data_IF_763724915969
#
_entry.id   IF_763724915969
#
_cell.length_a   1.000
_cell.length_b   1.000
_cell.length_c   1.000
_cell.angle_alpha   90.00
_cell.angle_beta   90.00
_cell.angle_gamma   90.00
#
_symmetry.space_group_name_H-M   'P 1'
#
loop_
_entity.id
_entity.type
_entity.pdbx_description
1 polymer ?
#
# COMPACT_ATOMS: atom_id res chain seq x y z
N UNK A 1 -15.42 -11.70 -7.26
CA UNK A 1 -14.12 -12.05 -6.56
C UNK A 1 -12.89 -11.40 -6.83
N UNK A 2 -12.55 -10.70 -5.72
CA UNK A 2 -10.72 -10.21 -5.63
C UNK A 2 -10.32 -10.00 -4.24
N UNK A 3 -10.03 -11.12 -4.26
CA UNK A 3 -9.13 -11.39 -3.55
C UNK A 3 -8.03 -10.47 -2.49
N UNK A 4 -7.26 -9.93 -3.95
CA UNK A 4 -6.43 -8.83 -3.36
C UNK A 4 -6.99 -8.02 -2.95
N UNK A 5 -8.50 -7.51 -3.91
CA UNK A 5 -8.88 -5.97 -2.95
C UNK A 5 -9.27 -6.25 -1.23
N UNK A 6 -9.69 -7.20 -0.88
CA UNK A 6 -10.21 -7.61 0.27
C UNK A 6 -8.93 -7.63 1.30
N UNK A 7 -8.21 -8.53 1.08
CA UNK A 7 -6.59 -8.57 2.34
C UNK A 7 -6.16 -7.09 2.29
N UNK A 8 -5.62 -6.89 0.40
CA UNK A 8 -5.37 -5.55 0.66
C UNK A 8 -5.90 -4.60 1.96
N UNK A 9 -7.46 -4.55 1.74
CA UNK A 9 -8.06 -3.41 2.79
C UNK A 9 -7.54 -3.91 4.56
N UNK A 10 -7.45 -5.18 4.40
CA UNK A 10 -7.46 -5.51 6.13
C UNK A 10 -5.62 -5.00 6.31
N UNK A 11 -4.66 -5.55 5.43
CA UNK A 11 -3.55 -5.02 5.61
C UNK A 11 -3.50 -3.48 5.59
N UNK A 12 -3.99 -2.69 4.90
CA UNK A 12 -4.05 -1.19 5.12
C UNK A 12 -4.40 -0.66 6.51
N UNK A 13 -5.37 -1.36 6.58
CA UNK A 13 -5.86 -1.14 8.37
C UNK A 13 -4.92 -1.45 9.00
N UNK A 14 -4.64 -2.82 8.84
CA UNK A 14 -3.44 -3.28 10.25
C UNK A 14 -2.12 -2.04 10.29
N UNK A 15 -1.67 -1.83 9.00
CA UNK A 15 -0.80 -1.23 8.73
C UNK A 15 -0.92 -0.01 9.71
N UNK A 16 -1.65 0.53 9.66
CA UNK A 16 -2.49 1.65 10.17
C UNK A 16 -2.12 1.63 12.05
N UNK A 17 -2.87 0.35 12.35
CA UNK A 17 -2.78 0.28 14.03
C UNK A 17 -1.46 -0.28 14.32
N UNK A 18 -1.00 -1.12 13.43
CA UNK A 18 0.86 -1.27 14.02
C UNK A 18 1.75 0.14 13.98
N UNK A 19 1.48 0.98 13.34
CA UNK A 19 1.91 2.86 13.48
C UNK A 19 1.62 2.73 14.89
N UNK A 20 0.17 3.57 14.78
CA UNK A 20 -0.16 3.93 15.38
C UNK A 20 0.64 2.84 17.43
N UNK A 21 0.41 1.78 17.70
CA UNK A 21 1.17 0.94 18.49
C UNK A 21 2.83 1.02 18.75
N UNK A 22 3.44 1.39 17.55
CA UNK A 22 5.02 1.72 18.14
C UNK A 22 4.85 3.14 18.19
N UNK A 23 4.29 3.95 17.77
CA UNK A 23 4.44 5.21 17.51
C UNK A 23 4.21 6.03 19.05
N UNK A 24 5.59 6.54 20.20
CA UNK A 24 5.28 6.63 21.09
C UNK A 24 4.64 8.33 21.63
N UNK A 25 3.65 8.58 20.68
CA UNK A 25 2.39 10.01 20.63
C UNK A 25 1.11 9.50 20.13
N UNK A 26 0.44 10.47 20.86
CA UNK A 26 -1.08 10.82 20.14
C UNK A 26 -1.21 10.75 18.49
N UNK A 27 -2.12 10.15 18.12
CA UNK A 27 -2.23 10.17 16.76
C UNK A 27 -3.62 11.63 16.63
N UNK A 28 -4.65 11.56 16.98
CA UNK A 28 -5.30 12.77 17.07
C UNK A 28 -4.77 13.51 17.90
N UNK A 29 -4.86 14.87 17.67
CA UNK A 29 -4.14 16.37 17.91
C UNK A 29 -5.48 15.57 19.86
N UNK A 30 -5.06 16.63 20.64
CA UNK A 30 -5.26 16.66 21.86
C UNK A 30 -5.01 17.61 22.93
N UNK A 31 -6.01 18.69 23.67
CA UNK A 31 -6.09 19.85 24.35
C UNK A 31 -6.24 18.81 25.78
N UNK A 32 -5.17 19.74 26.58
CA UNK A 32 -5.56 19.51 28.08
C UNK A 32 -5.30 20.64 28.66
N UNK A 33 -5.35 21.21 29.96
CA UNK A 33 -4.84 21.96 31.04
C UNK A 33 -3.21 21.73 30.84
N UNK A 34 -2.83 21.40 30.25
CA UNK A 34 -1.35 20.84 30.29
C UNK A 34 -1.15 21.08 29.32
N UNK A 35 -1.55 21.47 28.31
CA UNK A 35 -1.28 22.07 26.81
C UNK A 35 -1.72 21.38 25.76
N UNK A 36 -1.57 21.54 24.90
CA UNK A 36 -1.82 21.15 23.23
C UNK A 36 -0.80 19.74 22.73
N UNK A 37 -1.38 18.78 22.30
CA UNK A 37 -0.50 17.97 21.93
C UNK A 37 -0.97 17.87 20.18
N UNK A 38 -0.31 18.08 19.12
CA UNK A 38 -0.45 18.33 17.84
C UNK A 38 -0.56 16.87 16.99
N UNK A 39 -1.74 16.69 16.56
CA UNK A 39 -2.16 15.18 15.48
C UNK A 39 -0.61 15.13 15.09
N UNK A 40 -0.99 13.56 14.59
CA UNK A 40 0.32 12.81 13.67
C UNK A 40 0.28 13.22 12.34
N UNK A 41 1.34 13.34 11.81
CA UNK A 41 1.81 13.48 10.74
C UNK A 41 1.61 12.14 9.70
N UNK A 42 0.92 11.71 8.86
CA UNK A 42 1.21 10.47 8.03
C UNK A 42 1.23 10.93 7.12
N UNK A 43 2.42 9.85 6.45
CA UNK A 43 2.66 10.16 4.97
C UNK A 43 2.70 8.61 4.55
N UNK A 44 1.56 8.84 3.20
CA UNK A 44 1.25 6.97 2.64
C UNK A 44 1.84 7.23 0.92
N UNK A 45 2.72 6.14 0.91
CA UNK A 45 3.14 6.14 -0.29
C UNK A 45 3.08 5.36 -0.89
N UNK A 46 2.45 5.26 -1.81
CA UNK A 46 1.37 4.03 -2.74
C UNK A 46 0.03 4.23 -2.20
N UNK A 47 -1.30 4.70 -3.68
CA UNK A 47 -2.47 5.10 -3.15
C UNK A 47 -3.31 3.69 -3.91
N UNK A 48 -3.14 2.32 -3.55
CA UNK A 48 -4.03 1.37 -4.10
C UNK A 48 -4.96 0.99 -2.75
N UNK A 49 -5.53 -0.02 -3.28
CA UNK A 49 -6.56 -0.45 -2.04
C UNK A 49 -6.35 -0.52 -0.76
N UNK A 50 -4.72 -0.76 -0.79
CA UNK A 50 -4.29 -0.46 0.99
C UNK A 50 -4.11 0.71 1.40
N UNK A 51 -3.59 1.66 0.45
CA UNK A 51 -2.74 3.51 0.66
C UNK A 51 -4.12 3.64 1.36
N UNK A 52 -5.33 3.48 0.34
CA UNK A 52 -6.25 3.71 0.24
C UNK A 52 -7.71 3.59 1.57
N UNK A 53 -7.21 2.71 2.17
CA UNK A 53 -7.80 1.61 3.13
C UNK A 53 -6.85 2.05 4.89
N UNK A 54 -5.66 2.76 4.23
CA UNK A 54 -5.19 3.37 5.48
C UNK A 54 -5.03 4.53 5.45
N UNK A 55 -5.47 5.34 4.40
CA UNK A 55 -5.83 7.22 4.49
C UNK A 55 -7.03 7.20 5.30
N UNK A 56 -8.00 6.17 5.14
CA UNK A 56 -9.04 6.25 5.60
C UNK A 56 -9.75 5.54 7.01
N UNK A 57 -8.39 4.79 7.19
CA UNK A 57 -7.86 4.21 8.91
C UNK A 57 -7.58 5.87 9.49
N UNK A 58 -6.28 6.25 9.05
CA UNK A 58 -5.46 7.02 9.72
C UNK A 58 -6.35 8.31 10.22
N UNK A 59 -7.21 8.74 9.12
CA UNK A 59 -8.05 9.79 9.86
C UNK A 59 -9.15 9.47 10.34
N UNK A 60 -9.43 8.49 10.59
CA UNK A 60 -10.43 7.92 11.87
C UNK A 60 -9.69 8.34 13.04
N UNK A 61 -8.26 8.06 13.03
CA UNK A 61 -8.00 8.27 14.40
C UNK A 61 -6.94 9.44 14.38
N UNK A 62 -7.97 10.29 13.86
CA UNK A 62 -7.58 11.97 13.80
C UNK A 62 -6.26 12.82 13.33
N UNK A 63 -5.54 11.48 12.38
CA UNK A 63 -3.81 11.96 11.95
C UNK A 63 -4.52 13.62 10.79
N UNK A 64 -3.18 13.93 10.75
CA UNK A 64 -3.08 14.96 9.35
C UNK A 64 -2.38 13.71 8.23
N UNK A 65 -3.27 13.66 7.30
CA UNK A 65 -2.35 13.13 6.56
C UNK A 65 -2.14 13.59 4.86
N UNK A 66 -0.91 13.23 4.53
CA UNK A 66 -0.06 13.61 3.04
C UNK A 66 0.05 12.34 2.63
N UNK A 67 -0.26 12.06 0.85
CA UNK A 67 -0.13 10.50 0.34
C UNK A 67 0.02 10.89 -1.16
N UNK A 68 1.22 9.77 -1.78
CA UNK A 68 1.72 10.51 -3.27
C UNK A 68 1.79 8.68 -3.70
N UNK A 69 1.54 8.75 -4.96
CA UNK A 69 1.34 7.93 -6.31
C UNK A 69 1.61 8.31 -7.34
N UNK A 70 2.18 7.49 -8.03
CA UNK A 70 2.81 7.96 -9.72
C UNK A 70 1.50 7.99 -10.13
N UNK A 71 0.69 7.85 -10.01
CA UNK A 71 -0.89 8.15 -10.72
C UNK A 71 -1.79 9.20 -11.00
N UNK A 72 -1.75 10.25 -11.31
CA UNK A 72 -2.54 11.47 -11.20
C UNK A 72 -3.94 11.06 -10.60
N UNK A 73 -4.83 10.18 -11.63
CA UNK A 73 -6.02 9.80 -11.61
C UNK A 73 -6.64 9.14 -10.35
N UNK A 74 -5.51 8.58 -8.94
CA UNK A 74 -5.54 8.75 -7.50
C UNK A 74 -6.17 10.12 -6.45
N UNK A 75 -6.09 10.87 -7.55
CA UNK A 75 -5.88 12.55 -6.56
C UNK A 75 -7.06 12.96 -5.98
N UNK A 76 -8.18 12.59 -6.68
CA UNK A 76 -9.54 12.45 -6.27
C UNK A 76 -10.04 11.86 -4.83
N UNK A 77 -9.56 10.19 -5.17
CA UNK A 77 -9.64 9.71 -4.17
C UNK A 77 -9.05 9.78 -2.70
N UNK A 78 -7.99 10.54 -2.83
CA UNK A 78 -7.27 10.88 -1.75
C UNK A 78 -7.42 12.01 -0.87
N UNK A 79 -8.34 12.70 -1.45
CA UNK A 79 -8.98 14.23 -1.22
C UNK A 79 -10.21 13.95 -0.85
N UNK A 80 -11.16 13.32 -1.44
CA UNK A 80 -12.30 11.90 -1.23
C UNK A 80 -12.50 11.83 0.20
N UNK A 81 -10.98 11.26 0.97
CA UNK A 81 -10.96 10.34 2.08
C UNK A 81 -10.70 11.53 3.12
N UNK A 82 -10.17 12.74 2.88
CA UNK A 82 -9.80 14.18 3.62
C UNK A 82 -8.23 14.15 3.69
N UNK A 83 -7.59 13.30 2.85
CA UNK A 83 -6.27 13.70 2.93
C UNK A 83 -5.75 14.41 1.96
N UNK A 84 -4.44 15.13 1.92
CA UNK A 84 -3.76 15.86 0.91
C UNK A 84 -3.10 15.23 -0.05
N UNK A 85 -3.15 15.53 -1.25
CA UNK A 85 -2.18 14.47 -2.09
C UNK A 85 -0.53 15.43 -2.37
N UNK A 86 0.34 14.76 -2.21
CA UNK A 86 1.36 15.19 -2.62
C UNK A 86 1.36 15.54 -4.18
N UNK A 87 1.29 16.91 -4.47
CA UNK A 87 1.40 17.16 -5.95
C UNK A 87 2.33 17.62 -6.28
N UNK A 88 2.70 17.07 -7.67
CA UNK A 88 4.35 17.48 -8.77
C UNK A 88 3.64 18.37 -9.42
N UNK A 89 4.09 19.47 -9.81
CA UNK A 89 3.65 20.42 -11.52
C UNK A 89 4.38 19.39 -12.56
N UNK A 90 3.40 19.52 -13.31
CA UNK A 90 3.65 19.35 -15.07
C UNK A 90 4.37 20.38 -15.41
N UNK A 91 5.75 20.29 -15.70
CA UNK A 91 6.87 21.10 -16.51
C UNK A 91 6.98 21.08 -18.08
N UNK A 92 6.76 19.90 -18.57
CA UNK A 92 6.19 19.62 -20.13
C UNK A 92 5.51 19.25 -20.53
N UNK A 93 4.67 19.09 -21.57
CA UNK A 93 3.72 18.52 -22.45
C UNK A 93 3.96 16.84 -22.34
N UNK A 94 5.27 16.81 -22.22
CA UNK A 94 5.58 15.31 -22.52
C UNK A 94 5.10 14.86 -20.60
N UNK A 95 5.32 15.37 -19.98
CA UNK A 95 5.03 14.91 -18.55
C UNK A 95 3.27 14.66 -18.70
N UNK A 96 2.43 15.99 -19.19
CA UNK A 96 1.17 15.81 -19.01
C UNK A 96 0.51 14.79 -19.91
N UNK A 97 1.02 14.54 -21.21
CA UNK A 97 0.28 13.68 -21.79
C UNK A 97 1.01 12.10 -20.89
N UNK A 98 2.05 11.76 -20.56
CA UNK A 98 2.02 10.64 -20.00
C UNK A 98 1.61 10.61 -18.54
N UNK A 99 0.99 11.73 -18.03
CA UNK A 99 0.15 11.44 -16.73
C UNK A 99 -1.43 11.30 -17.21
N UNK A 100 -1.93 11.83 -18.75
CA UNK A 100 -3.21 11.33 -18.94
C UNK A 100 -3.20 10.18 -19.40
N UNK A 101 -2.23 9.46 -19.92
CA UNK A 101 -2.45 7.92 -20.16
C UNK A 101 -3.00 7.66 -21.26
N UNK A 102 -3.38 6.31 -21.54
CA UNK A 102 -3.88 5.50 -22.58
C UNK A 102 -4.86 4.81 -21.93
N UNK A 103 -5.96 4.73 -22.40
CA UNK A 103 -7.07 4.29 -21.69
C UNK A 103 -7.09 3.47 -20.38
N UNK A 104 -6.74 4.63 -19.72
CA UNK A 104 -6.44 4.85 -17.89
C UNK A 104 -5.55 4.14 -17.59
N UNK A 105 -4.73 4.04 -18.03
CA UNK A 105 -3.17 3.58 -17.63
C UNK A 105 -2.43 4.79 -17.59
N UNK A 106 -1.34 4.93 -16.47
CA UNK A 106 -0.52 6.09 -16.82
C UNK A 106 0.44 5.41 -17.68
N UNK A 107 0.77 6.24 -18.50
CA UNK A 107 2.17 5.93 -18.96
C UNK A 107 3.68 6.05 -18.38
N UNK A 108 4.41 5.48 -18.14
CA UNK A 108 5.82 5.61 -17.48
C UNK A 108 5.84 7.06 -17.58
N UNK A 109 6.14 8.16 -16.13
CA UNK A 109 6.44 9.28 -15.91
C UNK A 109 8.00 9.61 -16.53
N UNK A 110 7.74 10.50 -17.10
CA UNK A 110 9.80 10.86 -17.32
C UNK A 110 10.34 11.40 -16.18
N UNK A 111 11.68 11.07 -16.52
CA UNK A 111 12.85 10.81 -15.16
C UNK A 111 12.99 12.13 -14.61
N UNK A 112 12.72 13.15 -14.82
CA UNK A 112 12.68 14.72 -14.66
C UNK A 112 11.61 15.05 -13.46
N UNK A 113 10.53 14.09 -13.92
CA UNK A 113 9.29 14.31 -12.84
C UNK A 113 9.66 13.16 -12.03
N UNK A 114 9.77 12.24 -12.22
CA UNK A 114 10.03 11.40 -10.90
C UNK A 114 11.21 11.76 -9.84
N UNK A 115 12.42 12.39 -10.12
CA UNK A 115 13.34 13.41 -9.84
C UNK A 115 12.42 14.22 -8.93
N UNK A 116 11.76 15.25 -9.11
CA UNK A 116 10.92 16.29 -8.41
C UNK A 116 9.98 15.23 -7.75
N UNK A 117 9.18 14.64 -8.00
CA UNK A 117 8.32 13.81 -6.73
C UNK A 117 9.39 12.90 -6.06
N UNK A 118 10.40 12.08 -6.47
CA UNK A 118 11.03 11.99 -5.07
C UNK A 118 11.73 13.05 -4.36
N UNK A 119 12.32 13.90 -4.49
CA UNK A 119 12.34 15.57 -3.69
C UNK A 119 11.35 15.67 -2.62
N UNK A 120 10.09 15.97 -3.27
CA UNK A 120 9.08 16.41 -2.61
C UNK A 120 8.57 15.66 -1.85
N UNK A 121 8.41 14.06 -1.99
CA UNK A 121 8.56 12.97 -0.75
C UNK A 121 9.27 13.03 -0.07
N UNK A 122 10.82 13.17 -0.17
CA UNK A 122 11.62 13.36 0.84
C UNK A 122 11.41 14.52 2.18
N UNK A 123 11.14 15.27 1.43
CA UNK A 123 10.56 16.91 2.31
C UNK A 123 9.63 16.32 3.43
N UNK A 124 8.53 15.10 2.94
CA UNK A 124 7.22 15.19 3.42
C UNK A 124 8.01 14.09 4.59
N UNK A 125 8.24 12.97 3.91
CA UNK A 125 9.32 12.11 4.58
C UNK A 125 9.71 12.45 6.05
N UNK A 126 11.09 13.91 5.96
CA UNK A 126 11.56 14.31 7.54
C UNK A 126 11.11 15.07 8.01
N UNK A 127 9.35 15.24 7.31
CA UNK A 127 8.94 15.91 8.65
C UNK A 127 7.39 15.42 9.21
N UNK A 128 7.12 14.04 8.53
CA UNK A 128 6.44 13.01 8.98
C UNK A 128 6.66 12.11 10.38
N UNK A 129 5.74 12.16 10.86
CA UNK A 129 5.78 10.96 12.34
C UNK A 129 5.40 9.98 12.16
N UNK A 130 4.87 9.32 10.98
CA UNK A 130 4.30 8.20 10.50
C UNK A 130 5.25 7.84 9.29
N UNK A 131 4.99 7.26 8.11
CA UNK A 131 5.47 6.25 7.08
C UNK A 131 4.60 5.42 7.01
N UNK A 132 3.77 5.00 5.99
CA UNK A 132 3.27 3.86 5.28
C UNK A 132 3.41 3.62 4.06
N UNK A 133 4.15 1.95 3.37
CA UNK A 133 4.99 2.16 1.95
C UNK A 133 3.84 0.89 1.76
N UNK A 134 3.53 1.34 0.53
CA UNK A 134 2.43 -0.11 -0.11
C UNK A 134 3.14 -0.48 -1.61
N UNK A 135 3.83 0.17 -2.16
CA UNK A 135 4.11 0.16 -3.33
C UNK A 135 4.84 -1.40 -4.01
N UNK A 136 3.81 -1.80 -4.50
CA UNK A 136 4.50 -3.44 -4.95
C UNK A 136 4.11 -3.41 -6.75
N UNK A 137 5.40 -4.09 -7.17
CA UNK A 137 5.35 -4.67 -8.40
C UNK A 137 5.22 -5.93 -8.30
N UNK A 138 4.15 -7.09 -9.08
CA UNK A 138 3.98 -8.24 -9.15
C UNK A 138 5.20 -8.77 -9.97
N UNK A 139 5.87 -9.71 -9.61
CA UNK A 139 7.07 -10.10 -9.56
C UNK A 139 8.00 -9.48 -10.12
N UNK A 140 8.29 -9.07 -9.54
CA UNK A 140 9.42 -8.20 -9.59
C UNK A 140 9.98 -7.16 -8.64
N UNK A 141 11.47 -7.04 -7.88
CA UNK A 141 11.58 -6.26 -6.72
C UNK A 141 10.85 -5.07 -6.05
N UNK A 142 10.51 -5.21 -4.81
CA UNK A 142 9.72 -3.54 -4.91
C UNK A 142 10.11 -2.18 -4.99
N UNK A 143 9.73 -1.31 -5.30
CA UNK A 143 10.75 0.07 -5.55
C UNK A 143 10.71 0.29 -4.75
N UNK A 144 12.51 1.32 -4.28
CA UNK A 144 12.77 2.20 -3.04
C UNK A 144 11.98 2.78 -3.39
N UNK A 145 11.45 3.52 -2.10
CA UNK A 145 10.29 4.62 -2.13
C UNK A 145 10.58 5.64 -0.89
N UNK A 146 11.32 5.15 0.36
CA UNK A 146 12.22 6.04 1.51
C UNK A 146 13.38 5.47 1.64
N UNK A 147 14.32 6.36 1.57
CA UNK A 147 16.16 5.86 1.21
C UNK A 147 16.33 6.02 2.89
N UNK A 148 17.34 5.58 2.98
CA UNK A 148 18.18 5.74 3.81
C UNK A 148 18.71 6.74 4.72
N UNK A 149 18.89 8.24 3.11
CA UNK A 149 19.14 9.13 4.00
C UNK A 149 18.03 10.07 4.41
N UNK A 150 16.72 9.51 3.66
CA UNK A 150 15.60 9.82 4.05
C UNK A 150 15.05 9.49 5.17
N UNK A 151 15.20 8.23 5.83
CA UNK A 151 15.06 7.90 7.11
C UNK A 151 15.92 8.81 8.31
N UNK A 152 16.87 9.30 8.18
CA UNK A 152 18.18 9.78 8.83
C UNK A 152 17.54 11.02 8.88
N UNK A 153 16.92 11.34 8.22
CA UNK A 153 16.05 12.56 8.47
C UNK A 153 14.97 12.81 9.06
N UNK A 154 14.37 11.70 9.57
CA UNK A 154 12.99 11.49 9.64
C UNK A 154 13.26 12.03 11.38
N UNK A 155 12.32 12.42 12.15
CA UNK A 155 12.32 12.54 14.31
C UNK A 155 12.55 11.50 14.32
N UNK A 156 13.04 11.46 15.57
CA UNK A 156 13.21 10.36 16.65
C UNK A 156 11.73 9.79 17.26
N UNK A 157 11.79 8.37 17.38
CA UNK A 157 10.64 8.10 17.63
C UNK A 157 9.61 7.99 16.32
N UNK A 158 10.02 7.99 15.19
CA UNK A 158 9.29 8.21 13.99
C UNK A 158 8.85 6.83 13.50
N UNK A 159 8.11 5.98 13.19
CA UNK A 159 7.26 4.52 12.46
C UNK A 159 7.30 4.69 11.27
N UNK A 160 7.91 3.69 10.17
CA UNK A 160 7.67 3.61 8.99
C UNK A 160 7.40 2.00 9.17
N UNK A 161 5.78 1.92 8.42
CA UNK A 161 5.43 0.20 7.78
C UNK A 161 5.37 -0.07 6.18
N UNK A 162 6.18 -0.88 6.19
CA UNK A 162 6.79 -1.30 5.40
C UNK A 162 5.60 -2.21 4.57
N UNK A 163 4.92 -1.74 3.54
CA UNK A 163 3.97 -3.47 3.28
C UNK A 163 4.81 -4.46 2.19
N UNK A 164 5.38 -3.59 1.73
CA UNK A 164 6.03 -4.39 0.47
C UNK A 164 7.49 -5.63 1.32
N UNK A 165 7.44 -5.48 2.46
CA UNK A 165 8.49 -6.32 2.99
C UNK A 165 7.92 -8.34 2.95
N UNK A 166 8.81 -8.69 1.90
CA UNK A 166 9.20 -10.05 2.00
C UNK A 166 8.03 -10.28 0.67
N UNK A 167 7.60 -9.47 -0.07
CA UNK A 167 6.86 -9.64 -1.44
C UNK A 167 7.76 -9.49 -2.40
N UNK A 168 9.09 -9.52 -2.67
CA UNK A 168 9.41 -9.10 -3.80
C UNK A 168 10.16 -11.17 -4.04
N UNK A 169 10.82 -11.24 -5.37
CA UNK A 169 11.41 -12.40 -6.47
C UNK A 169 11.98 -13.17 -5.23
N UNK A 170 12.48 -12.87 -4.64
CA UNK A 170 13.64 -13.40 -3.14
C UNK A 170 13.23 -13.45 -1.82
N UNK A 171 12.15 -12.88 -1.69
CA UNK A 171 11.29 -12.83 -0.19
C UNK A 171 11.75 -11.62 0.59
N UNK A 172 12.75 -10.82 0.39
CA UNK A 172 13.94 -9.62 1.04
C UNK A 172 13.30 -8.46 0.69
N UNK A 173 12.47 -7.75 -0.13
CA UNK A 173 12.36 -7.05 -1.00
C UNK A 173 11.20 -6.27 -0.01
N UNK A 174 11.73 -4.78 0.36
CA UNK A 174 11.01 -3.60 1.06
C UNK A 174 10.57 -2.25 -0.07
N UNK A 175 9.77 -1.24 0.54
CA UNK A 175 10.23 -0.21 0.01
C UNK A 175 11.22 0.88 0.91
N UNK A 176 11.65 0.20 1.16
CA UNK A 176 13.32 0.96 1.64
C UNK A 176 14.19 -0.08 2.56
N UNK A 177 15.35 0.41 2.00
CA UNK A 177 16.50 -0.47 2.24
C UNK A 177 16.36 -1.29 3.70
N UNK A 178 16.81 -0.76 4.50
CA UNK A 178 16.67 -1.14 5.76
C UNK A 178 15.45 -1.88 7.01
N UNK A 179 14.54 -2.05 5.55
CA UNK A 179 13.30 -3.18 6.13
C UNK A 179 13.87 -4.33 6.32
N UNK A 180 13.53 -5.11 7.38
CA UNK A 180 13.23 -6.71 7.70
C UNK A 180 12.36 -7.61 7.94
N UNK A 181 12.48 -8.52 6.85
CA UNK A 181 11.03 -9.39 7.02
C UNK A 181 10.63 -9.82 8.28
N UNK A 182 9.65 -9.85 8.53
CA UNK A 182 9.07 -10.13 9.83
C UNK A 182 9.61 -9.57 11.33
N UNK A 183 10.08 -8.57 10.91
CA UNK A 183 10.82 -8.24 12.17
C UNK A 183 10.73 -6.53 12.67
N UNK A 184 10.55 -6.11 13.83
CA UNK A 184 10.51 -4.67 14.00
C UNK A 184 11.75 -4.16 14.48
N UNK A 185 12.33 -2.94 13.81
CA UNK A 185 14.05 -2.78 13.56
C UNK A 185 13.63 -1.43 13.88
N UNK A 186 15.23 -0.73 14.36
CA UNK A 186 15.33 0.64 14.76
C UNK A 186 16.50 0.78 13.88
N UNK A 187 16.39 1.72 13.42
CA UNK A 187 17.02 2.54 12.47
C UNK A 187 17.02 4.29 12.71
N UNK A 188 18.23 5.07 12.84
CA UNK A 188 18.27 6.73 12.82
C UNK A 188 17.73 6.99 13.57
N UNK A 189 16.99 5.89 14.46
CA UNK A 189 16.23 6.58 16.04
C UNK A 189 14.54 6.30 15.53
N UNK A 190 14.04 5.99 14.06
CA UNK A 190 13.10 5.14 13.56
C UNK A 190 12.63 3.96 13.87
N UNK A 191 11.28 3.14 14.13
CA UNK A 191 11.23 1.96 14.07
C UNK A 191 10.33 1.84 12.86
N UNK A 192 11.03 0.64 12.11
CA UNK A 192 10.80 -0.08 10.96
C UNK A 192 10.29 -1.10 11.23
N UNK A 193 8.81 -1.42 10.91
CA UNK A 193 7.84 -2.35 10.44
C UNK A 193 7.78 -3.29 9.52
N UNK A 194 8.60 -4.58 9.53
CA UNK A 194 8.45 -4.78 8.27
C UNK A 194 7.48 -6.77 8.14
N UNK A 195 6.33 -6.59 8.54
CA UNK A 195 5.60 -7.60 8.40
C UNK A 195 4.88 -8.26 7.08
N UNK A 196 5.48 -9.08 6.88
CA UNK A 196 5.10 -9.43 5.52
C UNK A 196 3.45 -9.79 5.28
N UNK A 197 2.78 -10.50 5.61
CA UNK A 197 1.60 -10.87 5.90
C UNK A 197 0.51 -10.21 7.09
N UNK A 198 0.11 -8.68 6.92
CA UNK A 198 -0.36 -7.83 7.72
C UNK A 198 -1.96 -8.55 7.68
N UNK A 199 -2.45 -8.78 6.87
CA UNK A 199 -3.75 -9.33 7.07
C UNK A 199 -3.69 -10.38 8.13
N UNK A 200 -2.31 -11.69 8.14
CA UNK A 200 -2.70 -12.59 9.20
C UNK A 200 -3.11 -11.94 10.02
N UNK A 201 -2.70 -11.25 10.75
CA UNK A 201 -2.36 -10.04 12.15
C UNK A 201 -3.84 -9.52 11.98
N UNK A 202 -5.17 -9.96 10.98
CA UNK A 202 -6.65 -9.66 11.58
C UNK A 202 -7.17 -11.00 11.05
N UNK A 203 -6.71 -12.43 11.50
CA UNK A 203 -6.76 -13.66 10.89
C UNK A 203 -8.40 -14.04 10.71
N UNK A 204 -9.45 -13.41 11.80
CA UNK A 204 -10.59 -13.46 11.82
C UNK A 204 -11.61 -13.01 10.90
N UNK A 205 -11.44 -11.98 10.01
CA UNK A 205 -12.13 -11.23 9.11
C UNK A 205 -11.45 -11.75 7.80
N UNK A 206 -9.74 -11.63 8.31
CA UNK A 206 -9.11 -12.00 6.66
C UNK A 206 -9.33 -13.27 6.53
N UNK A 207 -9.88 -14.11 7.16
CA UNK A 207 -10.13 -15.95 6.77
C UNK A 207 -11.79 -15.54 6.26
N UNK A 208 -12.82 -14.87 6.53
CA UNK A 208 -13.59 -14.98 6.23
C UNK A 208 -14.03 -14.22 4.70
N UNK A 209 -13.32 -13.01 4.34
CA UNK A 209 -14.13 -12.85 3.45
C UNK A 209 -12.78 -13.31 2.35
N UNK A 210 -11.77 -14.10 3.11
CA UNK A 210 -11.29 -15.23 2.12
C UNK A 210 -11.96 -15.91 1.80
N UNK A 211 -12.28 -16.93 2.48
CA UNK A 211 -13.37 -17.90 2.34
C UNK A 211 -14.90 -17.51 1.41
N UNK A 212 -15.63 -16.04 1.43
CA UNK A 212 -16.16 -16.18 0.38
C UNK A 212 -16.10 -16.18 -0.82
N UNK A 213 -14.49 -15.25 -1.26
CA UNK A 213 -13.73 -15.35 -2.75
C UNK A 213 -13.46 -16.75 -2.93
N UNK A 214 -13.23 -17.83 -2.04
CA UNK A 214 -13.24 -18.77 -2.49
C UNK A 214 -14.65 -19.78 -2.77
N UNK A 215 -15.64 -19.54 -1.86
CA UNK A 215 -17.08 -20.30 -2.40
C UNK A 215 -17.22 -18.95 -3.49
N UNK A 216 -17.74 -18.27 -3.76
CA UNK A 216 -17.79 -17.62 -4.98
C UNK A 216 -17.14 -18.46 -6.40
N UNK A 217 -15.59 -18.43 -6.29
CA UNK A 217 -15.32 -19.14 -7.61
C UNK A 217 -15.71 -20.40 -7.35
N UNK A 218 -16.40 -21.55 -6.18
CA UNK A 218 -16.31 -22.54 -6.10
C UNK A 218 -17.70 -22.70 -7.12
N UNK A 219 -18.56 -21.67 -7.21
CA UNK A 219 -19.99 -21.48 -7.53
C UNK A 219 -19.64 -21.32 -8.83
N UNK A 220 -18.98 -21.49 -9.34
CA UNK A 220 -18.35 -21.40 -10.91
C UNK A 220 -18.16 -22.16 -11.93
N UNK A 221 -17.35 -23.10 -10.82
CA UNK A 221 -16.27 -24.24 -11.36
C UNK A 221 -17.30 -25.41 -10.49
N UNK A 222 -18.21 -25.68 -9.65
CA UNK A 222 -19.07 -26.57 -8.67
C UNK A 222 -20.83 -26.53 -9.03
N UNK A 223 -21.14 -25.83 -10.07
CA UNK A 223 -22.73 -25.73 -9.77
C UNK A 223 -23.64 -26.70 -9.33
N UNK A 224 -24.63 -26.35 -8.92
CA UNK A 224 -25.16 -28.02 -7.88
C UNK A 224 -25.91 -28.86 -8.88
N UNK A 225 -26.33 -28.60 -9.85
CA UNK A 225 -26.86 -29.59 -10.85
C UNK A 225 -25.66 -30.77 -11.89
N UNK A 226 -24.35 -29.44 -11.96
CA UNK A 226 -23.88 -30.11 -13.07
C UNK A 226 -22.36 -30.84 -12.71
N UNK A 227 -21.95 -30.80 -11.43
CA UNK A 227 -20.89 -31.47 -10.57
C UNK A 227 -19.85 -30.46 -10.75
N UNK A 228 -18.09 -31.25 -11.42
CA UNK A 228 -17.14 -29.96 -11.57
C UNK A 228 -17.29 -29.57 -13.52
N UNK A 229 -17.52 -28.38 -13.57
CA UNK A 229 -17.78 -28.23 -14.83
C UNK A 229 -16.36 -26.78 -15.12
N UNK A 230 -15.58 -27.07 -15.69
CA UNK A 230 -14.09 -26.16 -16.16
C UNK A 230 -14.73 -25.40 -17.16
N UNK A 231 -15.38 -24.44 -17.36
CA UNK A 231 -15.89 -23.64 -18.53
C UNK A 231 -14.75 -22.73 -19.08
N UNK A 232 -14.38 -23.35 -20.44
CA UNK A 232 -13.50 -21.98 -20.48
C UNK A 232 -13.83 -20.93 -21.16
N UNK A 233 -15.09 -20.52 -21.81
CA UNK A 233 -15.24 -19.18 -21.78
C UNK A 233 -16.14 -18.19 -20.62
N UNK A 234 -15.99 -18.68 -19.74
CA UNK A 234 -15.76 -17.87 -18.35
C UNK A 234 -14.72 -17.51 -18.24
N UNK A 235 -14.19 -16.28 -18.38
CA UNK A 235 -12.83 -14.83 -17.98
C UNK A 235 -12.16 -15.88 -17.28
N UNK A 236 -12.53 -15.92 -15.61
CA UNK A 236 -12.01 -16.15 -14.20
C UNK A 236 -11.76 -17.79 -14.61
N UNK A 237 -12.70 -18.49 -14.64
CA UNK A 237 -12.15 -20.40 -14.98
C UNK A 237 -11.07 -20.00 -15.73
N UNK A 238 -10.90 -19.45 -16.82
CA UNK A 238 -10.20 -19.46 -18.14
C UNK A 238 -8.76 -19.38 -17.15
N UNK A 239 -8.97 -17.35 -16.63
CA UNK A 239 -7.87 -17.29 -15.78
C UNK A 239 -7.03 -17.70 -14.37
N UNK A 240 -8.03 -18.66 -14.01
CA UNK A 240 -7.27 -19.48 -13.35
C UNK A 240 -6.75 -20.78 -13.62
N UNK A 241 -7.09 -21.43 -14.50
CA UNK A 241 -6.87 -22.76 -14.56
C UNK A 241 -4.95 -22.97 -15.72
N UNK A 242 -4.70 -23.50 -14.33
CA UNK A 242 -3.63 -23.54 -14.73
C UNK A 242 -2.60 -24.69 -15.55
N UNK A 243 -3.51 -26.30 -14.99
CA UNK A 243 -2.80 -26.99 -15.50
C UNK A 243 -4.37 -27.99 -16.12
N UNK A 244 -4.00 -28.82 -17.38
CA UNK A 244 -5.28 -29.61 -17.33
C UNK A 244 -4.71 -30.81 -18.43
N UNK A 245 -5.30 -31.91 -18.22
CA UNK A 245 -4.72 -32.81 -18.62
C UNK A 245 -3.70 -33.50 -19.08
N UNK A 246 -2.39 -33.02 -18.07
CA UNK A 246 -0.93 -33.04 -18.13
C UNK A 246 -0.58 -31.81 -18.76
N UNK A 247 -0.85 -30.79 -19.55
CA UNK A 247 -0.77 -29.66 -20.48
C UNK A 247 -1.20 -28.42 -19.18
N UNK A 248 0.05 -27.45 -19.15
CA UNK A 248 0.27 -26.47 -18.60
C UNK A 248 -0.11 -25.42 -19.52
N UNK A 249 -1.71 -24.67 -19.08
CA UNK A 249 -2.18 -23.68 -19.82
C UNK A 249 -2.05 -22.37 -19.49
N UNK A 250 -1.40 -21.84 -18.60
CA UNK A 250 -0.53 -20.84 -18.17
C UNK A 250 0.86 -20.63 -17.55
N UNK A 251 1.15 -20.03 -18.36
CA UNK A 251 2.80 -19.89 -18.25
C UNK A 251 2.81 -18.11 -16.68
#
# INVERSE_FOLDING_TARGET
MDVLSSQANIAGYKAVMLAADHYPRFFPMLMTAAGTVKAARVVILGVGVAGLQAIATAKRLGAVIEASDVRPSVKEQVESLGAKFIDVPYETDEEREAAEGVGGYARPMPQSWLDRQKAEVAKRVAAADVVITTALIPGRAAPTLVTEEMISAMRQGSVIVDMAAGKGPQGHDGNTPLTQVDQVVQAHGATIVGYANLAARVGADASALYARNVLDFLKLVLPPEKGLTIDMEDDIVAACLMTQNGETRRK
#
